data_IF_456098248080
#
_entry.id   IF_456098248080
#
_cell.length_a   1.000
_cell.length_b   1.000
_cell.length_c   1.000
_cell.angle_alpha   90.00
_cell.angle_beta   90.00
_cell.angle_gamma   90.00
#
_symmetry.space_group_name_H-M   'P 1'
#
loop_
_entity.id
_entity.type
_entity.pdbx_description
1 polymer ?
#
# COMPACT_ATOMS: atom_id res chain seq x y z
N UNK A 1 9.39 -9.40 -8.61
CA UNK A 1 9.66 -10.00 -6.99
C UNK A 1 10.58 -10.08 -5.80
N UNK A 2 12.14 -9.64 -6.52
CA UNK A 2 12.92 -9.15 -5.99
C UNK A 2 12.36 -7.70 -5.70
N UNK A 3 12.26 -6.79 -6.24
CA UNK A 3 11.89 -5.39 -5.90
C UNK A 3 11.17 -5.34 -4.79
N UNK A 4 10.26 -5.94 -5.12
CA UNK A 4 9.15 -6.26 -4.33
C UNK A 4 9.14 -6.44 -2.53
N UNK A 5 9.96 -7.48 -2.25
CA UNK A 5 11.07 -7.90 -1.60
C UNK A 5 11.52 -7.18 -0.63
N UNK A 6 12.54 -5.72 -1.67
CA UNK A 6 13.55 -4.71 -1.45
C UNK A 6 12.04 -3.80 -0.93
N UNK A 7 11.06 -3.74 -1.38
CA UNK A 7 10.55 -2.33 -1.33
C UNK A 7 9.31 -3.19 0.55
N UNK A 8 8.93 -3.93 0.31
CA UNK A 8 8.59 -5.06 1.80
C UNK A 8 9.71 -4.37 2.76
N UNK A 9 10.69 -4.77 2.62
CA UNK A 9 11.82 -4.69 3.87
C UNK A 9 12.24 -2.75 4.12
N UNK A 10 11.90 -2.35 3.32
CA UNK A 10 12.14 -1.13 3.49
C UNK A 10 10.84 -0.19 3.76
N UNK A 11 9.74 -1.08 3.80
CA UNK A 11 8.36 -0.26 4.44
C UNK A 11 8.54 -0.59 6.29
N UNK A 12 9.05 -2.07 5.91
CA UNK A 12 9.21 -2.59 7.46
C UNK A 12 9.88 -1.67 8.45
N UNK A 13 10.68 -0.88 7.82
CA UNK A 13 12.15 -0.62 8.44
C UNK A 13 11.50 0.80 8.97
N UNK A 14 11.27 1.68 7.88
CA UNK A 14 11.05 3.05 7.98
C UNK A 14 9.62 3.25 8.87
N UNK A 15 8.89 2.18 8.67
CA UNK A 15 7.74 2.42 9.82
C UNK A 15 7.68 1.82 11.34
N UNK A 16 8.74 0.86 11.49
CA UNK A 16 9.47 0.90 12.70
C UNK A 16 9.68 1.79 13.08
N UNK A 17 10.29 2.75 12.40
CA UNK A 17 11.57 3.45 13.19
C UNK A 17 10.63 4.81 13.28
N UNK A 18 9.81 5.43 12.16
CA UNK A 18 8.94 6.83 12.13
C UNK A 18 7.42 6.37 12.83
N UNK A 19 7.15 5.63 12.47
CA UNK A 19 5.45 4.71 12.90
C UNK A 19 5.61 4.45 14.39
N UNK A 20 5.51 3.23 14.41
CA UNK A 20 5.13 2.04 15.23
C UNK A 20 6.41 0.93 15.02
N UNK A 21 6.30 0.73 15.86
CA UNK A 21 7.25 -1.13 16.17
C UNK A 21 5.93 -2.24 15.94
N UNK A 22 4.73 -2.10 16.04
CA UNK A 22 3.35 -2.96 15.54
C UNK A 22 4.03 -3.73 14.45
N UNK A 23 3.24 -4.58 14.42
CA UNK A 23 3.25 -5.68 13.15
C UNK A 23 2.21 -4.71 12.10
N UNK A 24 3.11 -4.89 11.06
CA UNK A 24 2.82 -4.02 9.62
C UNK A 24 2.19 -5.06 8.69
N UNK A 25 0.83 -5.11 8.14
CA UNK A 25 0.48 -5.43 6.63
C UNK A 25 0.42 -4.66 5.32
N UNK A 26 1.67 -5.24 4.45
CA UNK A 26 1.74 -4.78 3.55
C UNK A 26 0.70 -5.56 2.29
N UNK A 27 -0.14 -4.63 1.51
CA UNK A 27 -0.72 -5.05 0.65
C UNK A 27 -0.86 -4.61 -0.66
N UNK A 28 -0.01 -5.55 -1.49
CA UNK A 28 0.33 -5.10 -2.95
C UNK A 28 -0.85 -5.08 -3.78
N UNK A 29 -0.72 -4.20 -4.56
CA UNK A 29 -2.00 -3.93 -5.78
C UNK A 29 -0.99 -4.29 -7.23
N UNK A 30 -1.10 -4.60 -8.13
CA UNK A 30 -0.39 -4.04 -9.19
C UNK A 30 -0.91 -4.13 -10.31
N UNK A 31 -1.19 -2.71 -10.60
CA UNK A 31 -2.03 -2.72 -11.99
C UNK A 31 -1.11 -3.40 -13.21
N UNK A 32 -1.85 -3.60 -14.32
CA UNK A 32 -1.36 -4.59 -15.57
C UNK A 32 -0.68 -3.19 -16.27
N UNK A 33 0.05 -3.24 -17.56
CA UNK A 33 0.66 -2.44 -18.14
C UNK A 33 -0.37 -2.11 -19.01
N UNK A 34 -0.91 -0.57 -19.55
CA UNK A 34 -1.77 -0.03 -20.25
C UNK A 34 -3.11 0.43 -19.43
N UNK A 35 -2.98 0.32 -18.21
CA UNK A 35 -4.26 0.06 -17.41
C UNK A 35 -4.16 1.74 -15.99
N UNK A 36 -2.92 2.13 -16.34
CA UNK A 36 -2.41 3.26 -15.69
C UNK A 36 -2.08 4.60 -16.68
N UNK A 37 -2.49 5.53 -16.60
CA UNK A 37 -2.17 6.70 -17.36
C UNK A 37 -1.61 7.98 -16.45
N UNK A 38 -0.43 8.68 -17.04
CA UNK A 38 0.07 9.45 -16.28
C UNK A 38 0.47 10.53 -17.53
N UNK A 39 -0.02 12.28 -17.10
CA UNK A 39 0.02 12.77 -18.50
C UNK A 39 -0.46 12.26 -19.57
N UNK A 40 -1.20 11.72 -20.11
CA UNK A 40 -1.45 11.10 -21.15
C UNK A 40 -0.58 9.87 -21.76
N UNK A 41 0.21 9.57 -21.16
CA UNK A 41 0.90 8.40 -21.34
C UNK A 41 1.16 7.71 -19.87
N UNK A 42 1.52 6.25 -21.02
CA UNK A 42 1.70 4.75 -19.93
C UNK A 42 2.39 5.58 -18.88
N UNK A 43 1.64 4.91 -17.34
CA UNK A 43 2.33 5.43 -16.02
C UNK A 43 3.13 4.04 -15.65
N UNK A 44 4.33 4.32 -15.15
CA UNK A 44 4.40 4.03 -14.04
C UNK A 44 4.88 4.01 -12.79
N UNK A 45 3.17 4.78 -12.37
CA UNK A 45 3.18 5.94 -11.54
C UNK A 45 3.03 4.65 -9.70
N UNK A 46 3.70 4.64 -8.83
CA UNK A 46 3.27 4.06 -7.39
C UNK A 46 2.51 4.70 -6.56
N UNK A 47 1.37 4.85 -6.22
CA UNK A 47 0.46 5.01 -4.96
C UNK A 47 0.63 3.86 -3.70
N UNK A 48 1.67 4.80 -3.02
CA UNK A 48 1.90 4.32 -1.54
C UNK A 48 1.12 4.97 0.21
N UNK A 49 -0.10 4.14 0.41
CA UNK A 49 -0.89 4.77 1.45
C UNK A 49 -0.40 3.89 2.59
N UNK A 50 -0.05 4.41 3.84
CA UNK A 50 -0.06 4.28 5.16
C UNK A 50 -0.50 4.70 6.38
N UNK A 51 -1.02 3.42 7.42
CA UNK A 51 -2.34 3.81 8.00
C UNK A 51 -1.03 4.16 9.41
N UNK A 52 -1.48 5.26 10.12
CA UNK A 52 -0.85 5.68 11.74
C UNK A 52 -2.11 6.32 12.69
N UNK A 53 -1.85 6.12 13.67
CA UNK A 53 -2.19 6.51 14.59
C UNK A 53 -3.37 8.57 14.77
N UNK A 54 -4.09 8.81 15.06
CA UNK A 54 -4.85 9.68 15.44
C UNK A 54 -3.79 11.10 15.75
N UNK A 55 -3.33 12.04 15.36
CA UNK A 55 -2.95 12.93 16.04
C UNK A 55 -1.72 12.97 15.75
N UNK A 56 -1.21 12.38 14.49
CA UNK A 56 0.38 11.79 14.06
C UNK A 56 1.68 12.99 14.54
N UNK A 57 2.54 12.90 15.17
CA UNK A 57 3.52 14.37 15.27
C UNK A 57 3.22 14.62 13.63
N UNK A 58 3.41 15.36 13.30
CA UNK A 58 3.90 15.97 11.47
C UNK A 58 5.29 15.80 11.24
N UNK A 59 5.96 16.37 12.22
CA UNK A 59 7.33 15.70 11.68
C UNK A 59 7.78 14.62 11.89
N UNK A 60 7.11 13.88 12.31
CA UNK A 60 7.25 12.04 11.88
C UNK A 60 6.81 11.90 10.85
N UNK A 61 5.48 12.30 10.88
CA UNK A 61 5.38 12.38 9.23
C UNK A 61 6.04 12.61 8.69
N UNK A 62 6.15 14.04 8.22
CA UNK A 62 7.41 14.38 7.29
C UNK A 62 8.76 13.78 7.12
N UNK A 63 9.45 13.12 7.86
CA UNK A 63 10.70 12.37 7.92
C UNK A 63 10.01 10.97 7.16
N UNK A 64 8.83 10.13 7.98
CA UNK A 64 8.54 8.90 7.19
C UNK A 64 7.77 9.44 5.54
N UNK A 65 7.75 10.25 4.73
CA UNK A 65 7.70 10.22 3.70
C UNK A 65 8.85 10.69 2.90
N UNK A 66 9.86 11.79 3.38
CA UNK A 66 11.14 11.94 2.96
C UNK A 66 12.05 10.50 2.60
N UNK A 67 11.98 9.41 3.65
CA UNK A 67 12.47 8.56 3.91
C UNK A 67 12.25 7.55 2.87
N UNK A 68 10.89 7.64 3.06
CA UNK A 68 10.25 6.30 2.15
C UNK A 68 10.32 7.11 0.41
N UNK A 69 10.19 8.41 0.14
CA UNK A 69 10.68 9.33 -1.31
C UNK A 69 11.88 8.55 -1.65
N UNK A 70 12.53 8.71 -0.51
CA UNK A 70 13.96 8.66 -1.10
C UNK A 70 14.62 7.40 -1.18
N UNK A 71 14.28 6.09 -0.31
CA UNK A 71 14.55 4.81 -0.83
C UNK A 71 13.68 4.06 -1.53
N UNK A 72 12.22 4.32 -1.87
CA UNK A 72 11.58 3.74 -2.91
C UNK A 72 12.28 3.85 -3.63
N UNK A 73 12.39 5.35 -4.32
CA UNK A 73 13.48 6.07 -6.29
C UNK A 73 14.30 5.12 -5.82
N UNK A 74 15.03 5.19 -5.08
CA UNK A 74 16.41 4.42 -5.04
C UNK A 74 16.15 2.94 -5.75
N UNK A 75 15.04 2.21 -5.09
CA UNK A 75 15.16 0.91 -5.53
C UNK A 75 14.61 0.82 -6.93
N UNK A 76 13.34 1.73 -7.50
CA UNK A 76 12.62 1.96 -8.32
C UNK A 76 13.00 2.12 -9.59
N UNK A 77 13.94 3.82 -9.38
CA UNK A 77 14.28 4.51 -10.49
C UNK A 77 12.83 5.18 -10.30
N UNK A 78 12.11 5.34 -10.78
CA UNK A 78 11.27 5.84 -10.56
C UNK A 78 11.60 7.88 -10.17
N UNK A 79 11.04 8.50 -11.17
CA UNK A 79 10.66 10.32 -10.70
C UNK A 79 10.07 10.38 -9.53
N UNK A 80 10.34 11.48 -8.72
CA UNK A 80 9.95 12.31 -7.61
C UNK A 80 8.18 12.39 -8.16
N UNK A 81 7.58 12.63 -9.37
CA UNK A 81 6.42 12.82 -10.08
C UNK A 81 5.72 11.69 -10.35
N UNK A 82 6.46 10.38 -10.01
CA UNK A 82 5.57 9.13 -10.72
C UNK A 82 5.17 8.61 -8.92
N UNK A 83 5.82 8.88 -7.78
CA UNK A 83 5.41 8.49 -6.63
C UNK A 83 4.75 9.05 -5.66
N UNK A 84 3.66 8.85 -5.15
CA UNK A 84 2.08 9.56 -4.41
C UNK A 84 2.63 8.78 -3.22
N UNK A 85 2.53 9.52 -1.90
CA UNK A 85 2.95 9.06 -1.14
C UNK A 85 2.04 9.78 0.10
N UNK A 86 1.50 8.73 1.10
CA UNK A 86 0.31 9.66 1.87
C UNK A 86 0.68 8.25 3.49
N UNK A 87 0.54 9.23 4.39
CA UNK A 87 0.31 9.01 5.90
C UNK A 87 -0.55 9.17 6.43
N UNK A 88 -2.07 8.27 6.15
CA UNK A 88 -2.61 8.71 7.11
C UNK A 88 -3.54 8.00 7.97
N UNK A 89 -4.35 9.02 9.05
CA UNK A 89 -4.91 8.66 10.23
C UNK A 89 -6.11 7.58 10.46
N UNK A 90 -5.55 6.89 10.95
CA UNK A 90 -6.66 5.23 11.06
C UNK A 90 -8.28 5.99 10.86
N UNK A 91 -8.51 6.79 11.74
CA UNK A 91 -10.43 7.02 11.11
C UNK A 91 -10.27 7.98 10.25
N UNK A 92 -9.65 8.30 9.42
CA UNK A 92 -9.65 8.74 8.03
C UNK A 92 -9.69 7.28 7.12
N UNK A 93 -8.60 6.62 7.41
CA UNK A 93 -8.78 5.35 6.49
C UNK A 93 -10.25 4.01 6.88
N UNK A 94 -10.40 4.00 7.73
CA UNK A 94 -11.61 3.47 8.60
C UNK A 94 -12.74 3.92 7.65
N UNK A 95 -13.14 5.25 7.74
CA UNK A 95 -14.20 6.11 6.76
C UNK A 95 -13.78 5.53 5.51
N UNK A 96 -13.00 5.68 4.89
CA UNK A 96 -12.52 5.78 3.72
C UNK A 96 -13.03 3.76 3.38
N UNK A 97 -12.62 2.96 4.40
CA UNK A 97 -12.87 1.43 3.99
C UNK A 97 -14.37 1.33 4.64
N UNK A 98 -14.95 2.26 5.24
CA UNK A 98 -16.67 1.80 5.47
C UNK A 98 -17.19 2.30 3.88
N UNK A 99 -16.67 3.62 3.75
CA UNK A 99 -17.73 4.17 2.49
C UNK A 99 -17.29 2.80 1.30
N UNK A 100 -16.24 2.63 1.15
CA UNK A 100 -15.99 1.39 0.15
C UNK A 100 -16.99 -0.06 0.28
N UNK A 101 -16.89 -0.16 1.17
CA UNK A 101 -17.66 -1.46 2.31
C UNK A 101 -19.15 -1.39 1.92
N UNK A 102 -19.74 -0.11 1.75
CA UNK A 102 -20.92 0.31 1.58
C UNK A 102 -21.47 0.01 0.07
N UNK A 103 -21.05 0.39 -0.83
CA UNK A 103 -21.05 0.16 -2.04
C UNK A 103 -20.85 -1.25 -2.55
N UNK A 104 -20.00 -2.22 -2.01
CA UNK A 104 -20.76 -3.42 -2.01
C UNK A 104 -21.55 -4.42 -1.83
N UNK A 105 -22.64 -5.30 -2.39
CA UNK A 105 -23.61 -5.89 -2.26
C UNK A 105 -23.19 -6.79 -0.92
N UNK A 106 -23.94 -7.11 -0.19
CA UNK A 106 -23.78 -8.41 1.06
C UNK A 106 -23.25 -9.55 0.04
N UNK A 107 -23.87 -10.19 -0.97
CA UNK A 107 -22.74 -11.13 -1.99
C UNK A 107 -21.83 -10.72 -1.72
N UNK A 108 -21.21 -9.49 -2.55
CA UNK A 108 -20.38 -8.72 -2.72
C UNK A 108 -19.12 -8.91 -1.90
N UNK A 109 -19.53 -8.60 -0.67
CA UNK A 109 -18.85 -8.23 0.59
C UNK A 109 -18.14 -9.75 0.54
N UNK A 110 -18.69 -10.82 1.05
CA UNK A 110 -18.56 -12.32 1.15
C UNK A 110 -17.66 -12.57 0.16
N UNK A 111 -17.79 -12.37 -0.72
CA UNK A 111 -16.90 -12.90 -1.99
C UNK A 111 -15.16 -11.98 -2.27
N UNK A 112 -15.53 -10.80 -1.79
CA UNK A 112 -14.42 -10.26 -1.49
C UNK A 112 -13.54 -10.51 -0.49
N UNK A 113 -14.18 -11.19 1.09
CA UNK A 113 -13.84 -11.60 2.38
C UNK A 113 -13.05 -12.65 1.73
N UNK A 114 -13.88 -13.78 1.03
CA UNK A 114 -13.05 -14.79 0.88
C UNK A 114 -12.14 -14.68 -0.06
N UNK A 115 -11.75 -13.81 -1.44
CA UNK A 115 -10.70 -13.87 -2.11
C UNK A 115 -9.46 -13.16 -1.16
N UNK A 116 -9.60 -12.20 -0.43
CA UNK A 116 -8.66 -11.79 0.28
C UNK A 116 -7.79 -12.76 1.32
N UNK A 117 -8.95 -13.84 1.98
CA UNK A 117 -8.38 -14.92 2.98
C UNK A 117 -7.68 -16.17 1.95
N UNK A 118 -8.30 -16.38 0.76
CA UNK A 118 -7.86 -17.17 0.11
C UNK A 118 -6.14 -16.99 -0.83
N UNK A 119 -6.02 -15.15 -0.89
CA UNK A 119 -4.99 -14.86 -1.30
C UNK A 119 -3.86 -14.89 0.28
N UNK A 120 -4.36 -14.36 1.55
CA UNK A 120 -3.27 -14.20 2.63
C UNK A 120 -2.93 -15.35 2.60
N UNK A 121 -3.27 -17.00 3.02
CA UNK A 121 -3.48 -18.15 3.06
C UNK A 121 -2.10 -18.57 2.34
N UNK A 122 -2.67 -18.54 0.50
CA UNK A 122 -1.11 -18.32 -0.55
C UNK A 122 -0.17 -17.89 -0.06
N UNK A 123 -0.26 -16.40 0.00
CA UNK A 123 0.91 -15.75 0.81
C UNK A 123 1.49 -16.63 1.35
N UNK A 124 1.18 -16.56 2.67
CA UNK A 124 1.48 -17.36 3.81
C UNK A 124 2.11 -18.46 3.81
N UNK A 125 1.72 -19.63 2.87
CA UNK A 125 2.23 -20.47 2.21
C UNK A 125 3.38 -20.36 1.53
N UNK A 126 3.17 -19.78 0.63
CA UNK A 126 4.61 -19.08 -0.22
C UNK A 126 5.69 -18.36 0.39
N UNK A 127 5.40 -17.85 1.41
CA UNK A 127 6.46 -16.74 2.08
C UNK A 127 6.44 -15.63 1.13
N UNK A 128 5.48 -15.38 0.56
CA UNK A 128 5.42 -14.09 -0.72
C UNK A 128 4.75 -13.45 -0.30
N UNK A 129 5.04 -11.89 -0.60
CA UNK A 129 3.82 -10.56 -0.19
C UNK A 129 2.91 -10.93 -0.58
N UNK A 130 1.71 -10.46 0.33
CA UNK A 130 -0.17 -10.63 -0.09
C UNK A 130 0.17 -9.68 -1.53
N UNK A 131 -0.31 -10.23 -2.73
CA UNK A 131 -0.59 -10.06 -3.82
C UNK A 131 -2.08 -10.03 -4.09
N UNK A 132 -2.62 -9.13 -4.65
CA UNK A 132 -4.31 -8.87 -4.79
C UNK A 132 -4.55 -8.24 -6.18
N UNK A 133 -5.05 -9.08 -7.02
CA UNK A 133 -5.21 -8.43 -8.36
C UNK A 133 -7.05 -7.91 -8.24
N UNK A 134 -7.17 -6.43 -8.50
CA UNK A 134 -8.40 -5.96 -8.65
C UNK A 134 -9.61 -6.36 -9.46
N UNK A 135 -8.87 -7.08 -10.57
CA UNK A 135 -10.22 -7.57 -11.31
C UNK A 135 -10.72 -9.13 -10.59
N UNK A 136 -11.99 -9.20 -10.17
CA UNK A 136 -12.67 -10.09 -9.43
C UNK A 136 -13.38 -10.73 -10.25
#
# INVERSE_FOLDING_TARGET
MAQIQQLDALLLELYNTHVSPQKLLTIWNQVPPGQAFTNYQDSKSSLVTIECANGFPQHKRVGMLQALDTGWRAITAQQPQELMLALVEKDMFATLYHSNRKRLSRGGQIRFAWHILRAAVQAKRAGTPLLINPNL
#
